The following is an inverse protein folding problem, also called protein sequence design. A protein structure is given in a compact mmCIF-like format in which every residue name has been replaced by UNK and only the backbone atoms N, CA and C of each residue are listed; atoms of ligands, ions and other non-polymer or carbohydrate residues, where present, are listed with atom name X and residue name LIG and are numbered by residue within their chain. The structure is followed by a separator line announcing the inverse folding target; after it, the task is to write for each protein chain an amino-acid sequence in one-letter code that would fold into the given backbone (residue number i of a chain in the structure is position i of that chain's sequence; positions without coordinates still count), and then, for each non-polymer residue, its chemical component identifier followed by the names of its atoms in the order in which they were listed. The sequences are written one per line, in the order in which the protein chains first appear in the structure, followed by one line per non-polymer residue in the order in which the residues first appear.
data_IF_673893378789
#
_entry.id   IF_673893378789
#
_cell.length_a   1.000
_cell.length_b   1.000
_cell.length_c   1.000
_cell.angle_alpha   90.00
_cell.angle_beta   90.00
_cell.angle_gamma   90.00
#
_symmetry.space_group_name_H-M   'P 1'
#
loop_
_entity.id
_entity.type
_entity.pdbx_description
1 polymer ?
#
# COMPACT_ATOMS: atom_id res chain seq x y z
N UNK A 1 -6.06 36.02 10.07
CA UNK A 1 -6.13 34.46 9.18
C UNK A 1 -5.29 33.80 8.57
N UNK A 2 -4.03 32.58 9.15
CA UNK A 2 -3.54 32.53 8.47
C UNK A 2 -3.22 31.58 7.49
N UNK A 3 -2.91 31.29 6.37
CA UNK A 3 -3.04 30.65 5.21
C UNK A 3 -2.12 30.01 5.08
N UNK A 4 -1.73 28.04 5.89
CA UNK A 4 -0.60 27.78 5.54
C UNK A 4 -0.48 27.22 4.21
N UNK A 5 0.76 28.32 2.97
CA UNK A 5 0.79 27.12 1.99
C UNK A 5 1.41 26.06 2.31
N UNK A 6 1.12 24.95 1.84
CA UNK A 6 2.25 23.82 2.30
C UNK A 6 2.50 23.92 0.57
N UNK A 7 3.59 24.67 0.39
CA UNK A 7 4.07 24.37 -1.22
C UNK A 7 4.82 22.86 -1.12
N UNK A 8 3.79 22.12 -2.02
CA UNK A 8 4.05 20.95 -2.44
C UNK A 8 5.94 20.92 -3.34
N UNK A 9 7.17 20.31 -2.96
CA UNK A 9 8.77 20.05 -3.51
C UNK A 9 8.08 19.13 -5.25
N UNK A 10 7.60 20.11 -5.94
CA UNK A 10 7.43 18.86 -6.85
C UNK A 10 8.49 19.35 -7.80
N UNK A 11 9.79 19.04 -7.61
CA UNK A 11 10.62 19.28 -8.50
C UNK A 11 12.01 18.74 -8.54
N UNK A 12 12.90 18.27 -9.46
CA UNK A 12 13.86 16.99 -8.94
C UNK A 12 13.74 15.50 -8.20
N UNK A 13 13.88 14.93 -9.67
CA UNK A 13 14.25 13.35 -9.67
C UNK A 13 13.77 13.02 -10.94
N UNK A 14 14.32 13.64 -12.11
CA UNK A 14 14.06 12.72 -13.42
C UNK A 14 14.92 12.17 -13.79
N UNK A 15 16.09 12.02 -13.50
CA UNK A 15 17.74 11.98 -14.16
C UNK A 15 18.37 10.47 -12.45
N UNK A 16 18.76 9.55 -13.54
CA UNK A 16 19.68 8.04 -13.05
C UNK A 16 18.81 7.29 -12.50
N UNK A 17 18.28 6.26 -13.37
CA UNK A 17 18.01 4.74 -13.07
C UNK A 17 18.53 3.97 -14.40
N UNK A 18 19.65 4.14 -14.74
CA UNK A 18 20.56 3.04 -15.61
C UNK A 18 21.65 2.79 -14.80
N UNK A 19 21.81 1.22 -14.23
CA UNK A 19 23.20 0.60 -13.72
C UNK A 19 23.10 -0.23 -12.98
N UNK A 20 22.45 -1.47 -13.13
CA UNK A 20 23.32 -2.40 -12.88
C UNK A 20 23.29 -2.96 -10.91
N UNK A 21 22.58 -4.14 -10.68
CA UNK A 21 23.21 -4.89 -10.00
C UNK A 21 22.76 -4.66 -8.32
N UNK A 22 21.93 -5.62 -7.98
CA UNK A 22 21.66 -5.82 -6.41
C UNK A 22 22.47 -5.34 -5.15
N UNK A 23 22.14 -4.47 -4.77
CA UNK A 23 22.37 -3.88 -3.26
C UNK A 23 21.33 -3.05 -2.72
N UNK A 24 20.68 -3.72 -2.12
CA UNK A 24 19.64 -2.75 -1.21
C UNK A 24 20.52 -1.72 -0.47
N UNK A 25 20.18 -0.59 -0.39
CA UNK A 25 20.41 0.61 0.64
C UNK A 25 20.36 1.73 0.06
N UNK A 26 19.52 2.80 0.23
CA UNK A 26 20.07 4.33 0.88
C UNK A 26 19.09 5.22 -0.79
N UNK A 27 18.64 4.66 -1.69
CA UNK A 27 17.50 6.06 -2.63
C UNK A 27 16.44 5.42 -2.11
N UNK A 28 16.21 6.63 -0.70
CA UNK A 28 14.90 6.32 0.46
C UNK A 28 13.65 6.09 -0.30
N UNK A 29 13.51 5.02 0.05
CA UNK A 29 11.77 4.26 -0.54
C UNK A 29 11.05 5.54 -0.13
N UNK A 30 10.31 6.20 -1.27
CA UNK A 30 8.96 6.84 -0.82
C UNK A 30 7.42 6.17 -0.71
N UNK A 31 7.09 5.76 -0.05
CA UNK A 31 5.78 5.23 0.20
C UNK A 31 4.60 6.42 -0.33
N UNK A 32 3.53 5.79 -0.85
CA UNK A 32 2.06 6.88 -1.29
C UNK A 32 1.48 6.68 -0.17
N UNK A 33 1.35 7.64 0.44
CA UNK A 33 0.07 7.73 1.45
C UNK A 33 -1.13 8.41 1.29
N UNK A 34 -2.35 7.30 1.10
CA UNK A 34 -3.71 8.56 0.71
C UNK A 34 -3.44 9.74 1.77
N UNK A 35 -3.74 11.00 1.59
CA UNK A 35 -3.62 12.16 2.50
C UNK A 35 -4.75 12.51 2.39
N UNK A 36 -5.95 12.64 1.36
CA UNK A 36 -6.93 13.07 1.40
C UNK A 36 -8.19 12.32 0.62
N UNK A 37 -9.34 11.87 1.05
CA UNK A 37 -10.10 11.32 0.72
C UNK A 37 -11.22 12.18 1.49
N UNK A 38 -12.25 12.65 0.28
CA UNK A 38 -13.21 13.67 0.58
C UNK A 38 -12.82 14.94 1.67
N UNK A 39 -11.79 15.74 1.41
CA UNK A 39 -11.36 16.63 2.24
C UNK A 39 -11.12 16.55 3.12
N UNK A 40 -10.05 15.56 3.99
CA UNK A 40 -9.86 15.07 4.98
C UNK A 40 -8.43 15.76 5.35
N UNK A 41 -8.02 16.23 6.40
CA UNK A 41 -6.50 16.26 6.70
C UNK A 41 -5.87 15.29 7.49
N UNK A 42 -6.21 14.47 7.82
CA UNK A 42 -5.56 13.23 8.80
C UNK A 42 -5.24 12.09 7.80
N UNK A 43 -4.11 11.14 7.95
CA UNK A 43 -3.83 10.08 7.41
C UNK A 43 -4.40 8.76 7.66
N UNK A 44 -4.59 7.56 6.69
CA UNK A 44 -5.42 6.81 7.06
C UNK A 44 -3.93 5.65 8.03
N UNK A 45 -4.42 5.27 8.89
CA UNK A 45 -3.54 4.44 9.52
C UNK A 45 -3.49 2.81 9.46
N UNK A 46 -4.20 2.79 8.41
CA UNK A 46 -4.26 1.31 7.36
C UNK A 46 -4.54 1.92 5.94
N UNK A 47 -3.85 1.25 5.00
CA UNK A 47 -3.34 1.63 3.79
C UNK A 47 -3.17 0.40 3.16
N UNK A 48 -3.89 -0.08 1.81
CA UNK A 48 -3.83 -1.00 0.78
C UNK A 48 -4.09 -0.52 -0.59
N UNK A 49 -3.21 -0.34 -1.19
CA UNK A 49 -3.21 0.46 -2.29
C UNK A 49 -2.12 -0.57 -3.60
N UNK A 50 -2.38 -0.38 -4.50
CA UNK A 50 -1.54 -1.12 -5.89
C UNK A 50 -0.99 0.49 -6.64
N UNK A 51 0.35 0.35 -6.59
CA UNK A 51 1.27 1.13 -7.30
C UNK A 51 1.77 0.42 -8.46
N UNK A 52 1.07 1.36 -9.80
CA UNK A 52 1.33 1.46 -10.73
C UNK A 52 2.60 0.99 -11.59
N UNK A 53 3.48 0.57 -12.32
CA UNK A 53 4.76 1.39 -13.00
C UNK A 53 4.49 1.66 -14.32
N UNK A 54 5.35 2.74 -14.69
CA UNK A 54 5.29 3.59 -15.62
C UNK A 54 5.38 2.75 -17.13
N UNK A 55 5.65 1.70 -17.15
CA UNK A 55 5.85 0.87 -18.15
C UNK A 55 4.67 0.16 -19.04
N UNK A 56 3.21 0.62 -18.22
CA UNK A 56 2.02 0.16 -19.26
C UNK A 56 1.39 1.34 -19.53
N UNK A 57 2.08 2.42 -19.73
CA UNK A 57 0.88 3.43 -19.72
C UNK A 57 1.91 4.17 -21.07
N UNK A 58 1.85 4.27 -22.18
CA UNK A 58 1.68 4.93 -23.15
C UNK A 58 2.64 3.88 -24.44
N UNK A 59 1.96 3.16 -25.29
CA UNK A 59 1.79 3.05 -26.55
C UNK A 59 2.16 4.66 -26.68
N UNK A 60 3.01 5.09 -28.29
CA UNK A 60 3.26 6.12 -28.60
C UNK A 60 2.08 7.29 -29.16
N UNK A 61 0.88 7.00 -29.76
CA UNK A 61 -0.09 7.64 -30.16
C UNK A 61 -1.24 8.38 -29.93
N UNK A 62 -1.07 8.65 -28.28
CA UNK A 62 -1.79 9.65 -27.38
C UNK A 62 -0.91 10.75 -26.64
N UNK A 63 0.06 11.01 -26.85
CA UNK A 63 1.00 12.00 -25.88
C UNK A 63 0.41 13.63 -26.12
N UNK A 64 -0.57 13.73 -26.53
CA UNK A 64 -1.36 15.31 -26.17
C UNK A 64 -2.38 15.08 -25.04
N UNK A 65 -2.39 14.83 -24.25
CA UNK A 65 -3.02 15.03 -23.09
C UNK A 65 -1.71 14.87 -21.97
N UNK A 66 -1.69 15.42 -21.20
CA UNK A 66 -0.87 15.91 -20.13
C UNK A 66 -0.71 14.07 -18.99
N UNK A 67 0.71 13.79 -18.77
CA UNK A 67 0.70 12.35 -18.24
C UNK A 67 0.54 12.20 -17.07
N UNK A 68 -1.02 12.13 -16.75
CA UNK A 68 -1.31 11.56 -15.52
C UNK A 68 -0.95 10.60 -14.93
N UNK A 69 -0.38 11.50 -13.95
CA UNK A 69 0.86 10.63 -12.94
C UNK A 69 0.40 9.31 -12.69
N UNK A 70 0.99 7.98 -12.28
CA UNK A 70 0.41 7.06 -11.90
C UNK A 70 -0.24 7.33 -10.58
N UNK A 71 -1.62 7.25 -10.93
CA UNK A 71 -2.20 7.05 -9.66
C UNK A 71 -2.45 5.95 -8.85
N UNK A 72 -1.76 5.54 -7.42
CA UNK A 72 -2.20 4.14 -7.23
C UNK A 72 -3.38 4.16 -6.82
N UNK A 73 -3.89 3.08 -7.17
CA UNK A 73 -5.41 2.18 -6.89
C UNK A 73 -5.34 2.09 -5.51
N UNK A 74 -6.68 2.96 -4.92
CA UNK A 74 -6.82 2.31 -3.48
C UNK A 74 -7.75 1.22 -3.54
N UNK A 75 -7.12 0.06 -2.68
CA UNK A 75 -7.97 -1.36 -2.20
C UNK A 75 -8.70 -0.86 -1.02
N UNK A 76 -8.20 -0.27 -0.07
CA UNK A 76 -8.51 -0.35 1.61
C UNK A 76 -7.92 1.11 2.22
N UNK A 77 -8.53 1.79 2.92
CA UNK A 77 -7.89 2.67 3.79
C UNK A 77 -9.13 3.21 4.79
N UNK A 78 -8.18 2.95 5.99
CA UNK A 78 -8.25 3.17 7.91
C UNK A 78 -7.98 4.46 8.14
N UNK A 79 -8.93 5.02 8.34
CA UNK A 79 -8.38 6.29 9.58
C UNK A 79 -8.62 6.20 10.73
N UNK A 80 -7.74 6.82 11.76
CA UNK A 80 -8.12 6.78 13.28
C UNK A 80 -9.31 7.13 13.60
N UNK A 81 -10.32 7.64 13.13
CA UNK A 81 -11.72 8.26 13.93
C UNK A 81 -12.84 6.59 13.32
N UNK A 82 -12.02 5.91 13.07
CA UNK A 82 -13.47 4.77 12.23
C UNK A 82 -13.47 4.88 11.03
N UNK A 83 -13.03 5.65 10.05
CA UNK A 83 -13.74 6.57 8.98
C UNK A 83 -12.61 4.51 7.69
N UNK A 84 -13.73 4.10 7.06
CA UNK A 84 -12.99 3.30 6.24
C UNK A 84 -13.73 4.01 4.52
N UNK A 85 -12.59 3.47 3.89
CA UNK A 85 -12.96 3.68 2.10
C UNK A 85 -12.00 2.58 1.80
N UNK A 86 -12.95 2.09 0.51
CA UNK A 86 -12.63 0.72 0.11
C UNK A 86 -13.33 0.23 -1.08
N UNK A 87 -12.22 -0.25 -2.59
CA UNK A 87 -12.74 -0.18 -3.45
C UNK A 87 -13.86 -1.62 -3.73
N UNK A 88 -14.71 -1.48 -4.84
CA UNK A 88 -14.95 -3.00 -5.39
C UNK A 88 -14.49 -3.72 -5.61
N UNK A 89 -13.05 -3.43 -5.93
CA UNK A 89 -12.06 -4.03 -6.45
C UNK A 89 -10.66 -4.88 -5.53
N UNK A 90 -10.99 -5.79 -4.80
CA UNK A 90 -10.24 -6.42 -3.66
C UNK A 90 -8.65 -6.52 -4.29
N UNK A 91 -8.38 -6.28 -5.39
CA UNK A 91 -7.14 -7.21 -6.08
C UNK A 91 -6.50 -5.89 -6.71
N UNK A 92 -7.00 -5.17 -7.38
CA UNK A 92 -6.46 -4.22 -8.15
C UNK A 92 -6.76 -2.50 -7.44
N UNK A 93 -7.72 -2.24 -6.90
CA UNK A 93 -8.31 -1.44 -6.21
C UNK A 93 -9.06 -0.10 -7.26
N UNK A 94 -9.31 0.80 -7.14
CA UNK A 94 -9.99 1.59 -8.40
C UNK A 94 -11.19 1.86 -7.87
N UNK A 95 -12.16 2.71 -8.83
CA UNK A 95 -13.41 2.43 -8.42
C UNK A 95 -14.35 1.65 -8.95
N UNK A 96 -15.52 1.51 -8.55
CA UNK A 96 -16.58 2.04 -7.60
C UNK A 96 -15.66 2.41 -6.17
N UNK A 97 -16.11 3.10 -4.97
CA UNK A 97 -15.45 3.25 -3.66
C UNK A 97 -16.47 2.92 -3.15
N UNK A 98 -16.48 2.40 -1.64
CA UNK A 98 -17.36 2.72 -0.26
C UNK A 98 -17.09 2.94 0.75
N UNK A 99 -17.51 3.37 1.31
CA UNK A 99 -17.40 4.11 2.52
C UNK A 99 -18.03 3.00 3.53
N UNK A 100 -17.44 3.17 4.65
CA UNK A 100 -17.50 2.08 6.11
C UNK A 100 -17.62 3.23 7.39
N UNK A 101 -18.27 2.57 9.04
CA UNK A 101 -17.45 3.09 9.37
C UNK A 101 -16.97 1.97 10.31
N UNK A 102 -16.36 1.99 10.87
CA UNK A 102 -15.26 0.69 12.14
C UNK A 102 -15.56 1.49 13.45
N UNK A 103 -16.34 0.82 14.53
CA UNK A 103 -15.43 0.81 15.57
C UNK A 103 -14.32 0.82 16.06
N UNK A 104 -14.14 1.34 17.11
CA UNK A 104 -12.67 1.65 17.66
C UNK A 104 -12.22 0.59 18.25
N UNK A 105 -13.06 -0.48 18.55
CA UNK A 105 -12.88 -2.00 19.04
C UNK A 105 -12.26 -3.20 18.15
N UNK A 106 -13.09 -2.78 16.59
CA UNK A 106 -12.73 -3.54 15.59
C UNK A 106 -11.01 -3.36 15.18
N UNK A 107 -10.53 -1.81 14.97
CA UNK A 107 -9.51 -1.55 14.60
C UNK A 107 -8.23 -1.79 15.60
N UNK A 108 -8.62 -1.81 16.97
CA UNK A 108 -7.62 -2.27 18.27
C UNK A 108 -7.92 -3.71 17.97
N UNK A 109 -8.87 -4.19 17.63
CA UNK A 109 -8.77 -6.10 17.86
C UNK A 109 -8.01 -6.21 16.44
N UNK A 110 -7.85 -5.38 15.47
CA UNK A 110 -7.22 -5.72 14.47
C UNK A 110 -5.62 -5.33 14.82
N UNK A 111 -5.21 -4.66 15.24
CA UNK A 111 -4.38 -3.93 15.60
C UNK A 111 -3.26 -5.14 16.71
N UNK A 112 -4.31 -5.48 17.69
CA UNK A 112 -3.83 -6.36 19.01
C UNK A 112 -3.36 -7.62 18.29
N UNK A 113 -3.91 -8.46 16.85
CA UNK A 113 -4.03 -9.61 16.34
C UNK A 113 -2.56 -9.47 15.48
N UNK A 114 -2.27 -8.83 14.85
CA UNK A 114 -1.05 -8.11 14.56
C UNK A 114 0.36 -8.13 15.43
N UNK A 115 0.22 -8.00 16.39
CA UNK A 115 0.97 -7.80 17.68
C UNK A 115 1.28 -9.20 18.15
N UNK A 116 0.20 -10.27 18.31
CA UNK A 116 -0.27 -11.48 18.80
C UNK A 116 1.04 -12.22 17.78
N UNK A 117 1.26 -11.71 16.68
CA UNK A 117 2.37 -12.14 15.31
C UNK A 117 3.79 -11.48 15.32
N UNK A 118 4.40 -12.26 14.47
CA UNK A 118 6.07 -11.32 14.01
C UNK A 118 5.57 -10.50 13.02
N UNK A 119 4.52 -9.97 13.07
CA UNK A 119 4.22 -8.63 11.87
C UNK A 119 5.44 -7.40 11.77
N UNK A 120 5.72 -7.16 13.35
CA UNK A 120 6.47 -6.41 13.46
C UNK A 120 7.58 -5.78 13.55
N UNK A 121 8.37 -7.29 13.34
CA UNK A 121 9.71 -7.75 13.31
C UNK A 121 10.47 -7.13 12.01
N UNK A 122 11.48 -6.31 12.61
CA UNK A 122 12.28 -5.40 11.47
C UNK A 122 13.04 -6.42 10.84
N UNK A 123 14.01 -7.19 11.04
CA UNK A 123 14.76 -8.38 10.41
C UNK A 123 14.25 -9.14 9.01
N UNK A 124 13.03 -9.27 9.15
CA UNK A 124 12.37 -9.62 7.76
C UNK A 124 11.78 -8.40 6.79
N UNK A 125 12.27 -9.63 5.67
CA UNK A 125 12.19 -8.23 4.41
C UNK A 125 10.50 -8.09 4.28
N UNK A 126 10.38 -6.85 3.68
CA UNK A 126 9.23 -6.14 3.60
C UNK A 126 8.49 -6.47 2.00
N UNK A 127 9.19 -6.87 1.13
CA UNK A 127 8.99 -6.48 -0.27
C UNK A 127 9.47 -7.64 -1.02
N UNK A 128 8.46 -8.18 -1.76
CA UNK A 128 8.49 -9.18 -2.65
C UNK A 128 7.94 -8.99 -4.46
N UNK A 129 8.60 -8.54 -5.04
CA UNK A 129 8.24 -8.25 -6.25
C UNK A 129 9.18 -7.74 -7.32
N UNK A 130 9.51 -7.99 -8.19
CA UNK A 130 10.10 -7.88 -9.82
C UNK A 130 10.34 -6.38 -10.04
N UNK A 131 11.78 -6.03 -10.97
CA UNK A 131 12.11 -5.14 -11.38
C UNK A 131 10.61 -4.91 -12.37
N UNK A 132 9.95 -3.17 -12.27
CA UNK A 132 9.25 -3.11 -13.46
C UNK A 132 7.64 -3.67 -13.16
N UNK A 133 7.33 -3.86 -12.04
CA UNK A 133 6.59 -5.07 -11.59
C UNK A 133 5.43 -3.79 -11.03
N UNK A 134 4.32 -3.97 -11.31
CA UNK A 134 2.82 -3.14 -10.49
C UNK A 134 3.14 -4.22 -9.43
N UNK A 135 2.85 -3.62 -8.07
CA UNK A 135 2.35 -4.13 -6.98
C UNK A 135 1.25 -4.02 -6.06
N UNK A 136 0.37 -4.59 -5.24
CA UNK A 136 0.08 -4.27 -3.52
C UNK A 136 0.75 -3.59 -2.55
N UNK A 137 0.61 -2.92 -2.55
CA UNK A 137 1.43 -2.08 -0.54
C UNK A 137 0.37 -1.90 0.41
N UNK A 138 0.40 -3.03 1.52
CA UNK A 138 0.22 -2.70 2.77
C UNK A 138 1.15 -1.82 3.42
N UNK A 139 0.24 -0.94 4.11
CA UNK A 139 0.84 -0.13 5.03
C UNK A 139 -0.02 0.36 6.17
N UNK A 140 0.69 -0.04 7.42
CA UNK A 140 0.27 -0.17 8.90
C UNK A 140 1.22 0.72 9.68
N UNK A 141 0.10 1.87 9.99
CA UNK A 141 0.51 2.58 11.11
C UNK A 141 -0.09 2.30 12.92
N UNK A 142 1.04 2.39 14.03
CA UNK A 142 0.20 1.97 15.14
C UNK A 142 1.09 2.62 15.76
N UNK A 143 0.97 3.84 16.80
CA UNK A 143 1.33 4.38 18.18
C UNK A 143 2.92 5.09 16.83
N UNK A 144 3.89 4.42 17.88
CA UNK A 144 5.45 4.55 17.09
C UNK A 144 5.84 3.69 16.21
N UNK A 145 5.21 2.71 15.82
CA UNK A 145 5.33 1.62 14.37
C UNK A 145 4.98 2.07 13.51
N UNK A 146 5.56 1.77 12.19
CA UNK A 146 5.23 1.55 11.05
C UNK A 146 6.08 0.70 10.43
N UNK A 147 4.70 -0.17 9.45
CA UNK A 147 5.65 -1.40 8.66
C UNK A 147 4.63 -1.17 7.12
N UNK A 148 5.28 -1.48 5.90
CA UNK A 148 4.71 -1.94 4.99
C UNK A 148 5.43 -3.28 4.28
N UNK A 149 4.17 -3.86 3.76
CA UNK A 149 4.33 -5.17 2.81
C UNK A 149 4.47 -4.56 1.64
N UNK A 150 5.34 -4.89 0.43
CA UNK A 150 5.18 -5.03 -0.68
C UNK A 150 5.12 -6.32 -1.86
N UNK A 151 3.73 -6.41 -2.59
CA UNK A 151 4.29 -7.90 -3.54
C UNK A 151 3.22 -7.68 -4.65
N UNK A 152 4.06 -7.95 -6.12
CA UNK A 152 3.14 -8.19 -6.87
C UNK A 152 2.24 -10.22 -6.72
N UNK A 153 2.64 -10.36 -5.94
CA UNK A 153 1.72 -12.11 -6.39
C UNK A 153 0.19 -11.91 -6.61
N UNK A 154 -0.94 -10.88 -5.74
CA UNK A 154 -2.27 -11.21 -5.73
C UNK A 154 -2.23 -10.78 -7.17
N UNK A 155 -1.79 -9.76 -7.79
CA UNK A 155 -2.15 -9.00 -9.28
C UNK A 155 -1.45 -10.30 -10.46
N UNK A 156 -0.28 -10.75 -10.36
CA UNK A 156 0.21 -11.88 -11.33
C UNK A 156 -0.47 -13.17 -10.78
N UNK A 157 -0.91 -13.74 -9.60
CA UNK A 157 -1.78 -14.94 -9.59
C UNK A 157 -3.13 -14.53 -9.77
N UNK A 158 -3.80 -13.76 -10.24
CA UNK A 158 -4.83 -13.71 -11.10
C UNK A 158 -5.02 -14.72 -12.34
N UNK A 159 -4.30 -14.36 -12.80
CA UNK A 159 -3.61 -15.82 -13.98
C UNK A 159 -3.54 -17.44 -13.36
N UNK A 160 -4.59 -17.77 -13.29
CA UNK A 160 -4.57 -19.40 -12.22
C UNK A 160 -2.93 -19.98 -13.06
N UNK A 161 -2.99 -19.76 -13.96
CA UNK A 161 -1.42 -20.77 -14.76
C UNK A 161 -0.22 -20.14 -14.20
N UNK A 162 -0.50 -19.22 -13.27
CA UNK A 162 1.10 -18.54 -12.30
C UNK A 162 1.00 -18.74 -11.19
N UNK A 163 2.51 -19.13 -10.75
CA UNK A 163 2.26 -18.50 -9.55
C UNK A 163 3.77 -17.73 -9.00
N UNK A 164 3.71 -17.10 -8.10
CA UNK A 164 4.77 -16.20 -8.10
C UNK A 164 5.51 -16.82 -6.61
N UNK A 165 6.67 -16.98 -7.40
CA UNK A 165 7.88 -17.95 -5.95
C UNK A 165 8.73 -16.44 -5.25
N UNK A 166 9.82 -17.51 -4.96
CA UNK A 166 11.15 -16.36 -3.87
C UNK A 166 11.97 -15.58 -5.40
N UNK A 167 11.80 -16.40 -6.81
CA UNK A 167 12.76 -16.13 -7.66
C UNK A 167 11.94 -15.08 -8.96
N UNK A 168 10.34 -14.93 -9.09
CA UNK A 168 9.87 -14.68 -9.74
C UNK A 168 8.79 -15.23 -9.94
N UNK A 169 8.22 -14.48 -10.96
CA UNK A 169 6.74 -15.77 -11.50
C UNK A 169 6.85 -16.30 -12.80
N UNK A 170 6.58 -17.91 -12.12
CA UNK A 170 6.71 -18.74 -12.57
C UNK A 170 5.05 -18.92 -13.44
N UNK A 171 5.19 -20.51 -14.80
CA UNK A 171 3.85 -21.17 -14.92
C UNK A 171 4.07 -22.56 -13.97
N UNK A 172 2.94 -22.83 -14.06
CA UNK A 172 2.71 -24.26 -13.35
C UNK A 172 3.26 -25.04 -14.09
N UNK A 173 2.95 -25.05 -15.29
CA UNK A 173 3.06 -25.80 -16.59
C UNK A 173 2.62 -27.70 -16.22
N UNK A 174 1.58 -27.80 -15.75
CA UNK A 174 0.77 -28.91 -14.91
C UNK A 174 1.53 -29.62 -13.46
N UNK A 175 1.92 -28.79 -12.81
CA UNK A 175 2.71 -28.71 -11.37
C UNK A 175 1.33 -28.22 -10.78
N UNK A 176 1.25 -28.69 -9.82
CA UNK A 176 0.43 -28.32 -8.16
C UNK A 176 1.03 -26.96 -7.71
N UNK A 177 0.38 -25.98 -7.37
CA UNK A 177 0.91 -24.57 -6.59
C UNK A 177 1.86 -24.98 -5.60
N UNK A 178 1.55 -26.39 -4.91
CA UNK A 178 1.65 -27.18 -3.67
C UNK A 178 2.98 -27.29 -4.07
N UNK A 179 3.80 -27.97 -5.41
CA UNK A 179 4.91 -28.42 -5.68
C UNK A 179 5.72 -27.54 -6.07
N UNK A 180 5.25 -26.39 -6.89
CA UNK A 180 6.19 -25.14 -6.84
C UNK A 180 6.36 -24.60 -5.95
N UNK A 181 5.68 -24.66 -4.85
CA UNK A 181 6.06 -23.45 -3.62
C UNK A 181 6.73 -24.15 -2.46
N UNK A 182 6.77 -25.79 -2.88
CA UNK A 182 7.88 -26.20 -1.95
C UNK A 182 9.50 -26.20 -2.27
N UNK A 183 9.69 -25.15 -3.43
CA UNK A 183 10.78 -24.74 -3.48
C UNK A 183 11.50 -23.70 -3.23
N UNK A 184 10.61 -23.06 -2.55
CA UNK A 184 10.69 -21.65 -2.22
C UNK A 184 11.83 -21.00 -0.66
N UNK A 185 12.08 -20.29 -0.79
CA UNK A 185 12.97 -20.58 0.90
C UNK A 185 11.98 -19.95 1.74
N UNK A 186 12.30 -20.60 3.30
CA UNK A 186 11.22 -20.52 4.33
C UNK A 186 11.22 -18.75 4.56
N UNK A 187 12.03 -18.20 4.06
CA UNK A 187 11.92 -16.66 4.33
C UNK A 187 11.37 -16.03 3.82
N UNK A 188 10.92 -16.48 2.16
CA UNK A 188 9.70 -16.08 1.26
C UNK A 188 8.34 -17.12 2.08
N UNK A 189 8.41 -17.74 2.25
CA UNK A 189 6.59 -18.75 2.97
C UNK A 189 6.45 -17.82 4.22
N UNK A 190 7.97 -17.71 5.26
CA UNK A 190 6.89 -16.65 6.06
C UNK A 190 6.82 -15.35 5.42
N UNK A 191 7.53 -14.49 4.57
CA UNK A 191 6.66 -13.46 4.42
C UNK A 191 5.19 -13.47 3.42
N UNK A 192 5.30 -14.59 2.42
CA UNK A 192 3.54 -14.95 2.03
C UNK A 192 2.86 -15.30 2.99
N UNK A 193 2.56 -16.06 4.19
CA UNK A 193 2.01 -16.29 5.49
C UNK A 193 1.42 -14.97 5.91
N UNK A 194 2.41 -14.28 6.35
CA UNK A 194 2.25 -12.89 6.89
C UNK A 194 1.05 -12.19 6.10
N UNK A 195 1.89 -11.81 4.60
CA UNK A 195 0.83 -11.53 3.47
C UNK A 195 -0.35 -11.31 3.63
N UNK A 196 -0.88 -12.77 3.58
CA UNK A 196 -1.99 -13.54 3.71
C UNK A 196 -2.70 -13.39 4.81
N UNK A 197 -2.48 -13.28 5.89
CA UNK A 197 -2.43 -12.95 7.47
C UNK A 197 -3.38 -11.76 7.60
N UNK A 198 -2.18 -10.89 6.92
CA UNK A 198 -2.96 -9.57 7.06
C UNK A 198 -3.90 -8.75 6.30
N UNK A 199 -4.03 -9.33 4.83
CA UNK A 199 -4.95 -9.31 3.95
C UNK A 199 -6.43 -9.67 4.48
N UNK A 200 -5.92 -11.13 4.68
CA UNK A 200 -6.94 -11.84 5.46
C UNK A 200 -8.36 -11.28 6.66
N UNK A 201 -7.06 -10.51 8.16
CA UNK A 201 -7.59 -9.57 9.02
C UNK A 201 -8.10 -8.86 8.46
N UNK A 202 -7.74 -7.77 7.40
CA UNK A 202 -8.05 -6.83 6.89
C UNK A 202 -9.54 -6.78 6.46
N UNK A 203 -9.64 -7.98 5.44
CA UNK A 203 -11.16 -8.12 4.67
C UNK A 203 -12.24 -8.21 5.63
N UNK A 204 -12.27 -8.96 6.72
CA UNK A 204 -12.73 -9.17 7.57
C UNK A 204 -13.33 -7.69 8.62
N UNK A 205 -12.61 -6.56 8.52
CA UNK A 205 -12.98 -5.03 8.78
C UNK A 205 -14.21 -4.70 7.41
N UNK A 206 -14.46 -5.24 6.57
CA UNK A 206 -15.29 -4.90 5.99
C UNK A 206 -16.34 -5.08 6.21
N UNK A 207 -17.56 -3.87 6.44
CA UNK A 207 -18.79 -4.58 6.62
C UNK A 207 -19.98 -4.84 5.72
N UNK A 208 -21.04 -5.62 6.02
CA UNK A 208 -21.57 -5.45 5.16
C UNK A 208 -22.55 -4.40 4.81
N UNK A 209 -23.00 -3.45 5.50
CA UNK A 209 -23.35 -2.23 5.21
C UNK A 209 -22.30 -0.92 5.26
N UNK A 210 -22.75 -0.40 4.01
CA UNK A 210 -21.95 0.42 3.49
C UNK A 210 -22.76 1.64 2.10
N UNK A 211 -21.65 2.70 2.11
CA UNK A 211 -22.48 4.08 1.36
C UNK A 211 -21.47 3.61 0.00
N UNK A 212 -22.17 3.74 -1.16
CA UNK A 212 -21.25 4.57 -2.10
C UNK A 212 -20.78 5.50 -2.65
N UNK A 213 -20.07 5.63 -2.43
CA UNK A 213 -18.99 7.08 -2.57
C UNK A 213 -19.15 7.36 -4.21
N UNK A 214 -19.57 8.61 -4.75
CA UNK A 214 -19.17 9.27 -6.16
C UNK A 214 -18.19 8.55 -6.80
N UNK A 215 -19.04 7.90 -8.29
CA UNK A 215 -17.80 7.70 -9.63
C UNK A 215 -16.55 8.49 -9.25
N UNK A 216 -16.37 9.38 -9.58
CA UNK A 216 -15.48 10.52 -9.68
C UNK A 216 -15.00 11.16 -8.01
N UNK A 217 -15.16 10.19 -7.30
CA UNK A 217 -14.07 10.23 -6.09
C UNK A 217 -12.26 10.26 -6.83
N UNK A 218 -12.02 11.67 -6.24
CA UNK A 218 -10.40 11.84 -6.28
C UNK A 218 -9.72 11.65 -4.72
N UNK A 219 -8.73 10.96 -4.99
CA UNK A 219 -7.69 10.68 -4.16
C UNK A 219 -6.49 11.84 -4.13
N UNK A 220 -6.36 12.70 -3.11
CA UNK A 220 -4.84 13.57 -3.16
C UNK A 220 -3.95 12.46 -2.33
N UNK A 221 -2.95 12.60 -3.11
CA UNK A 221 -1.32 11.20 -2.18
C UNK A 221 -0.22 12.69 -1.58
N UNK A 222 0.10 12.25 -0.61
CA UNK A 222 1.58 12.80 -0.26
C UNK A 222 2.06 11.72 -0.21
N UNK A 223 3.32 11.99 -0.62
CA UNK A 223 4.57 10.76 -0.74
C UNK A 223 5.46 11.50 0.64
N UNK A 224 5.37 10.23 1.20
CA UNK A 224 5.84 10.33 2.58
C UNK A 224 7.19 9.06 1.87
N UNK A 225 8.70 10.07 2.19
CA UNK A 225 9.71 8.61 2.59
C UNK A 225 10.11 7.90 3.55
N UNK A 226 9.85 7.28 3.18
CA UNK A 226 10.27 5.85 4.45
C UNK A 226 11.55 6.36 5.88
N UNK A 227 12.37 7.14 5.66
CA UNK A 227 13.05 7.99 6.65
C UNK A 227 11.50 8.88 7.15
N UNK A 228 11.34 9.44 6.29
CA UNK A 228 10.36 10.15 6.98
C UNK A 228 9.26 9.52 7.97
N UNK A 229 8.46 8.58 7.86
CA UNK A 229 7.80 7.70 8.36
C UNK A 229 8.67 7.18 9.31
N UNK A 230 10.12 6.19 9.35
CA UNK A 230 10.97 6.03 10.32
C UNK A 230 11.38 7.02 11.79
N UNK A 231 10.95 8.21 11.15
CA UNK A 231 11.52 9.42 12.00
C UNK A 231 9.96 9.63 12.74
N UNK A 232 9.65 8.87 13.84
CA UNK A 232 8.53 8.83 14.56
C UNK A 232 8.11 10.61 15.28
N UNK A 233 9.41 10.98 14.88
CA UNK A 233 9.17 12.40 15.32
C UNK A 233 7.97 13.47 14.47
N UNK A 234 7.85 13.09 13.43
CA UNK A 234 7.15 13.75 11.93
C UNK A 234 6.10 13.64 12.28
N UNK A 235 6.01 12.03 11.98
CA UNK A 235 4.30 11.23 12.61
C UNK A 235 4.07 12.00 13.84
N UNK A 236 5.39 11.43 14.80
CA UNK A 236 3.91 12.35 16.01
C UNK A 236 3.39 13.90 16.26
N UNK A 237 4.67 14.71 15.62
CA UNK A 237 4.74 16.25 15.41
C UNK A 237 3.06 16.35 14.41
N UNK A 238 3.17 15.56 13.31
CA UNK A 238 2.20 15.44 12.58
C UNK A 238 0.19 15.31 13.70
N UNK A 239 0.53 14.54 14.26
CA UNK A 239 -0.68 13.99 15.25
C UNK A 239 -0.66 15.02 15.84
N UNK A 240 0.55 15.14 16.71
CA UNK A 240 0.04 16.19 18.09
C UNK A 240 -0.43 17.45 17.84
N UNK A 241 -0.29 18.03 16.51
CA UNK A 241 -0.74 19.62 15.88
C UNK A 241 -2.01 19.63 15.80
N UNK A 242 -2.19 18.59 15.28
CA UNK A 242 -4.27 17.84 14.93
C UNK A 242 -4.84 17.87 16.34
N UNK A 243 -4.62 17.49 17.17
CA UNK A 243 -5.12 16.83 18.68
C UNK A 243 -5.41 18.17 19.25
N UNK A 244 -4.18 19.68 19.03
CA UNK A 244 -4.57 20.79 19.34
C UNK A 244 -5.80 21.66 19.16
N UNK A 245 -6.30 21.18 18.13
CA UNK A 245 -7.79 21.89 17.36
C UNK A 245 -8.62 21.58 18.15
N UNK A 246 -9.19 22.21 18.74
CA UNK A 246 -10.52 22.36 19.67
C UNK A 246 -11.13 23.22 19.55
#
# INVERSE_FOLDING_TARGET
MNKINVLVMLSLLHSLSLMCGCTTNELGSKVNLVANAEGRKDFPIISVFVSLTANKTVTSDNLSAGSEALVPQIITCIWPDGTMVYSSNRIEGGSPYYKAALSQKEISSFLNKLETTDFWNADQRQSWYGFDSDRSIIVIIDQSKTKYLSSWHELEEQNQNLVVTDRGVEPLQGRSRKEVMSSCSDEYAQFIAKWKFVRYELEKLIPDEHTNLAENMKFEYAYLSVREIESTAHVNKFFRKQSKIK
#
